data_IF_221542122031
#
_entry.id   IF_221542122031
#
_cell.length_a   1.000
_cell.length_b   1.000
_cell.length_c   1.000
_cell.angle_alpha   90.00
_cell.angle_beta   90.00
_cell.angle_gamma   90.00
#
_symmetry.space_group_name_H-M   'P 1'
#
loop_
_entity.id
_entity.type
_entity.pdbx_description
1 polymer ?
#
# COMPACT_ATOMS: atom_id res chain seq x y z
N UNK A 1 12.18 12.38 -2.98
CA UNK A 1 11.58 12.76 -1.82
C UNK A 1 10.83 13.74 -1.71
N UNK A 2 10.61 14.74 -2.14
CA UNK A 2 9.57 16.26 -1.52
C UNK A 2 7.89 15.50 -1.41
N UNK A 3 7.97 14.66 -2.21
CA UNK A 3 6.06 14.33 -2.40
C UNK A 3 6.08 13.59 -1.48
N UNK A 4 6.34 12.20 -0.82
CA UNK A 4 5.89 11.24 -0.47
C UNK A 4 6.11 11.60 1.07
N UNK A 5 7.25 12.61 1.71
CA UNK A 5 7.76 12.71 2.78
C UNK A 5 6.85 14.20 3.39
N UNK A 6 7.01 14.63 2.78
CA UNK A 6 6.68 16.33 3.33
C UNK A 6 5.58 16.47 3.70
N UNK A 7 4.36 16.06 3.70
CA UNK A 7 3.07 16.15 3.37
C UNK A 7 2.65 15.39 5.12
N UNK A 8 2.36 16.60 6.54
CA UNK A 8 2.33 15.82 7.73
C UNK A 8 1.36 15.07 7.74
N UNK A 9 1.05 14.48 8.54
CA UNK A 9 -0.33 13.43 9.13
C UNK A 9 -1.71 14.21 8.68
N UNK A 10 -2.57 13.42 8.19
CA UNK A 10 -3.86 13.61 7.54
C UNK A 10 -4.18 13.70 5.92
N UNK A 11 -2.95 13.21 5.04
CA UNK A 11 -3.33 13.23 3.64
C UNK A 11 -2.63 11.90 3.52
N UNK A 12 -3.66 10.77 3.00
CA UNK A 12 -3.18 9.77 2.34
C UNK A 12 -2.80 9.75 0.49
N UNK A 13 -1.71 9.11 0.54
CA UNK A 13 -0.93 9.15 -0.80
C UNK A 13 -1.15 8.16 -1.93
N UNK A 14 -1.46 8.47 -2.69
CA UNK A 14 -0.90 7.49 -4.07
C UNK A 14 -0.14 7.98 -4.85
N UNK A 15 1.16 7.21 -5.25
CA UNK A 15 1.76 8.00 -6.69
C UNK A 15 1.83 6.79 -7.44
N UNK A 16 1.51 7.26 -8.96
CA UNK A 16 2.50 6.48 -10.22
C UNK A 16 3.30 6.42 -10.73
N UNK A 17 4.07 5.44 -10.65
CA UNK A 17 5.60 5.89 -11.14
C UNK A 17 5.91 4.87 -12.36
N UNK A 18 7.18 5.12 -13.53
CA UNK A 18 7.02 4.27 -13.92
C UNK A 18 8.09 3.26 -13.59
N UNK A 19 7.85 1.99 -13.90
CA UNK A 19 8.30 0.80 -13.37
C UNK A 19 10.10 0.50 -13.03
N UNK A 20 10.59 0.95 -13.99
CA UNK A 20 12.16 1.52 -14.12
C UNK A 20 12.84 2.18 -12.76
N UNK A 21 12.01 2.51 -12.48
CA UNK A 21 11.98 3.75 -11.23
C UNK A 21 11.84 3.02 -9.80
N UNK A 22 12.24 1.79 -10.12
CA UNK A 22 11.82 0.94 -8.54
C UNK A 22 13.45 0.88 -7.68
N UNK A 23 14.32 0.97 -8.36
CA UNK A 23 15.65 0.67 -7.79
C UNK A 23 15.96 1.95 -6.98
N UNK A 24 15.79 3.38 -7.82
CA UNK A 24 15.78 4.46 -7.07
C UNK A 24 14.91 4.53 -6.16
N UNK A 25 13.18 4.19 -5.89
CA UNK A 25 12.25 4.76 -5.13
C UNK A 25 12.94 3.39 -4.35
N UNK A 26 13.29 2.65 -4.13
CA UNK A 26 13.72 1.42 -2.94
C UNK A 26 14.50 2.19 -1.81
N UNK A 27 15.50 2.62 -2.78
CA UNK A 27 16.29 3.30 -2.13
C UNK A 27 16.60 4.50 -1.36
N UNK A 28 15.36 5.09 -1.56
CA UNK A 28 14.53 6.54 -0.87
C UNK A 28 13.90 6.11 -0.51
N UNK A 29 12.97 5.01 -0.50
CA UNK A 29 12.02 5.15 0.79
C UNK A 29 12.57 4.40 2.01
N UNK A 30 13.50 3.42 1.38
CA UNK A 30 14.34 2.95 2.57
C UNK A 30 15.31 4.28 3.62
N UNK A 31 16.03 4.98 2.54
CA UNK A 31 16.32 6.20 3.40
C UNK A 31 15.59 7.28 4.11
N UNK A 32 14.04 7.17 3.43
CA UNK A 32 12.98 7.68 4.36
C UNK A 32 12.47 7.26 5.62
N UNK A 33 13.11 5.73 6.07
CA UNK A 33 12.71 5.23 6.68
C UNK A 33 11.42 4.61 6.63
N UNK A 34 10.69 4.19 5.49
CA UNK A 34 9.74 3.52 5.25
C UNK A 34 10.12 1.89 5.49
N UNK A 35 9.18 0.71 6.23
CA UNK A 35 9.10 -0.83 5.85
C UNK A 35 8.11 -0.42 4.43
N UNK A 36 8.43 -0.94 3.31
CA UNK A 36 7.89 -1.86 2.14
C UNK A 36 7.45 -3.02 2.30
N UNK A 37 5.95 -3.26 1.79
CA UNK A 37 5.35 -4.12 1.58
C UNK A 37 5.15 -3.98 -0.33
N UNK A 38 5.23 -5.33 -0.78
CA UNK A 38 5.17 -5.14 -2.32
C UNK A 38 3.84 -6.22 -1.98
N UNK A 39 3.33 -5.62 -3.77
CA UNK A 39 1.97 -6.56 -4.15
C UNK A 39 2.16 -6.64 -5.80
N UNK A 40 1.46 -7.46 -6.18
CA UNK A 40 1.96 -7.77 -7.60
C UNK A 40 0.43 -8.22 -8.35
N UNK A 41 -0.02 -7.32 -9.49
CA UNK A 41 -0.83 -7.01 -10.05
C UNK A 41 -1.60 -7.83 -11.03
N UNK A 42 -0.64 -8.95 -11.39
CA UNK A 42 -0.44 -10.13 -12.03
C UNK A 42 -1.41 -11.37 -11.07
N UNK A 43 -1.18 -11.25 -9.70
CA UNK A 43 -2.10 -12.24 -9.20
C UNK A 43 -3.48 -11.83 -8.70
N UNK A 44 -3.75 -10.39 -9.31
CA UNK A 44 -5.14 -9.45 -8.58
C UNK A 44 -6.21 -9.59 -10.01
N UNK A 45 -7.36 -10.73 -10.11
CA UNK A 45 -7.81 -10.91 -10.92
C UNK A 45 -9.46 -10.48 -10.65
N UNK A 46 -9.68 -10.23 -9.46
CA UNK A 46 -11.14 -10.06 -8.14
C UNK A 46 -11.01 -9.17 -7.03
N UNK A 47 -11.56 -9.17 -6.60
CA UNK A 47 -11.34 -8.42 -4.88
C UNK A 47 -10.98 -9.57 -4.14
N UNK A 48 -10.98 -11.02 -4.21
CA UNK A 48 -11.05 -12.01 -3.78
C UNK A 48 -9.88 -12.29 -3.56
N UNK A 49 -8.74 -11.90 -5.13
CA UNK A 49 -7.49 -12.18 -5.13
C UNK A 49 -6.52 -11.08 -4.60
N UNK A 50 -7.51 -9.79 -4.76
CA UNK A 50 -6.49 -9.02 -4.19
C UNK A 50 -6.55 -8.91 -2.57
N UNK A 51 -7.30 -9.54 -2.04
CA UNK A 51 -7.01 -9.83 -0.27
C UNK A 51 -6.49 -10.91 0.06
N UNK A 52 -6.13 -11.81 -1.19
CA UNK A 52 -4.97 -13.36 -1.05
C UNK A 52 -3.95 -12.57 -0.95
N UNK A 53 -3.65 -11.88 -2.43
CA UNK A 53 -2.62 -10.91 -2.56
C UNK A 53 -1.87 -9.94 -1.63
N UNK A 54 -2.49 -9.00 -0.41
CA UNK A 54 -2.98 -8.49 0.21
C UNK A 54 -1.94 -9.14 1.45
N UNK A 55 -2.97 -10.32 2.10
CA UNK A 55 -2.03 -11.02 3.02
C UNK A 55 -1.01 -11.44 2.82
N UNK A 56 -0.62 -12.15 1.53
CA UNK A 56 0.66 -12.72 1.08
C UNK A 56 1.77 -11.22 1.01
N UNK A 57 1.46 -10.27 0.30
CA UNK A 57 2.39 -9.43 0.39
C UNK A 57 2.61 -8.11 1.60
N UNK A 58 1.71 -8.02 2.80
CA UNK A 58 1.48 -7.78 3.90
C UNK A 58 2.02 -8.63 4.80
N UNK A 59 2.44 -9.87 4.65
CA UNK A 59 2.52 -10.93 5.32
C UNK A 59 1.16 -10.91 6.88
N UNK A 60 0.44 -10.82 6.96
CA UNK A 60 -0.87 -10.82 6.98
C UNK A 60 -0.85 -12.03 7.80
N UNK A 61 -1.09 -12.44 9.19
CA UNK A 61 -1.21 -13.34 10.30
C UNK A 61 -2.74 -14.22 9.94
N UNK A 62 -3.39 -15.08 9.24
CA UNK A 62 -4.69 -15.27 9.30
C UNK A 62 -4.60 -16.72 9.27
N UNK A 63 -5.93 -17.83 10.23
CA UNK A 63 -5.64 -18.84 10.12
C UNK A 63 -5.35 -19.73 8.98
N UNK A 64 -4.91 -21.10 9.24
CA UNK A 64 -4.35 -21.45 7.86
C UNK A 64 -5.98 -22.21 7.15
N UNK A 65 -6.38 -22.18 5.85
CA UNK A 65 -7.32 -22.73 5.07
C UNK A 65 -8.18 -21.88 5.63
N UNK A 66 -8.32 -20.48 6.32
CA UNK A 66 -9.56 -19.59 5.92
C UNK A 66 -9.41 -18.56 5.06
N UNK A 67 -9.77 -18.09 3.82
CA UNK A 67 -9.80 -17.82 2.71
C UNK A 67 -10.42 -15.91 3.37
N UNK A 68 -9.72 -15.02 3.32
CA UNK A 68 -10.15 -14.16 3.66
C UNK A 68 -11.21 -13.13 2.72
N UNK A 69 -11.98 -13.53 2.65
CA UNK A 69 -13.34 -12.59 1.91
C UNK A 69 -14.09 -11.52 2.21
N UNK A 70 -13.69 -10.83 3.37
CA UNK A 70 -14.09 -9.68 3.86
C UNK A 70 -13.07 -8.49 3.95
N UNK A 71 -13.50 -7.46 3.56
CA UNK A 71 -12.60 -5.94 3.40
C UNK A 71 -12.47 -5.66 4.73
N UNK A 72 -13.38 -5.96 5.58
CA UNK A 72 -13.54 -5.29 6.99
C UNK A 72 -12.13 -6.32 7.77
N UNK A 73 -12.11 -7.12 7.89
CA UNK A 73 -11.46 -8.25 8.35
C UNK A 73 -10.22 -8.16 7.72
N UNK A 74 -10.26 -7.68 6.33
CA UNK A 74 -8.61 -7.71 6.04
C UNK A 74 -7.66 -6.30 6.28
N UNK A 75 -9.05 -4.79 6.47
CA UNK A 75 -8.28 -4.15 7.29
C UNK A 75 -8.45 -4.10 8.44
N UNK A 76 -8.96 -4.85 9.09
CA UNK A 76 -8.20 -5.37 10.56
C UNK A 76 -6.90 -6.08 10.78
N UNK A 77 -6.66 -6.78 10.13
CA UNK A 77 -5.38 -7.24 9.96
C UNK A 77 -4.31 -6.59 9.57
N UNK A 78 -4.57 -5.99 8.75
CA UNK A 78 -3.24 -5.17 8.17
C UNK A 78 -3.15 -4.10 9.04
N UNK A 79 -4.52 -3.43 9.46
CA UNK A 79 -4.35 -2.14 10.26
C UNK A 79 -3.57 -2.81 11.62
N UNK A 80 -3.87 -3.69 12.15
CA UNK A 80 -2.90 -4.53 13.51
C UNK A 80 -1.30 -4.63 12.83
N UNK A 81 -0.98 -5.21 11.42
CA UNK A 81 -0.14 -5.58 11.36
C UNK A 81 0.83 -4.48 10.86
N UNK A 82 0.24 -3.16 10.67
CA UNK A 82 0.63 -1.61 10.06
C UNK A 82 0.89 -1.74 11.95
N UNK A 83 0.17 -1.29 12.79
CA UNK A 83 0.36 -0.97 14.39
C UNK A 83 1.41 -1.67 15.25
N UNK A 84 1.43 -2.83 14.65
CA UNK A 84 2.84 -3.68 15.54
C UNK A 84 4.30 -3.16 15.15
N UNK A 85 3.94 -2.61 14.20
CA UNK A 85 5.62 -2.23 13.51
C UNK A 85 6.13 -0.84 14.47
N UNK A 86 7.27 -0.95 14.90
CA UNK A 86 8.02 0.27 15.77
C UNK A 86 8.34 1.50 14.31
N UNK A 87 8.30 1.25 13.07
CA UNK A 87 8.06 2.12 12.30
C UNK A 87 7.08 3.24 12.14
N UNK A 88 7.12 4.60 12.03
CA UNK A 88 5.96 5.27 11.89
C UNK A 88 5.23 5.73 10.51
N UNK A 89 6.30 5.17 9.29
CA UNK A 89 6.27 5.09 7.86
C UNK A 89 6.05 3.83 7.83
N UNK A 90 5.22 3.70 6.50
CA UNK A 90 4.98 2.26 5.72
C UNK A 90 4.60 2.91 4.27
N UNK A 91 5.05 1.86 2.94
CA UNK A 91 4.78 2.08 1.90
C UNK A 91 4.09 0.80 1.43
N UNK A 92 3.09 0.59 0.35
CA UNK A 92 2.83 -0.18 -0.27
C UNK A 92 3.20 -0.03 -1.39
N UNK A 93 4.19 -0.74 -1.98
CA UNK A 93 4.64 -0.87 -3.17
C UNK A 93 3.79 -1.79 -4.20
N UNK A 94 3.05 -1.37 -5.26
CA UNK A 94 2.54 -2.14 -5.79
C UNK A 94 2.68 -2.07 -7.07
N UNK A 95 3.16 -3.48 -8.02
CA UNK A 95 4.08 -3.95 -9.39
C UNK A 95 3.22 -4.09 -10.45
N UNK A 96 3.72 -3.26 -11.73
CA UNK A 96 2.22 -3.79 -13.03
C UNK A 96 0.88 -3.17 -12.72
N UNK A 97 0.82 -2.15 -12.15
CA UNK A 97 -0.55 -1.69 -11.73
C UNK A 97 -1.30 -1.17 -13.19
N UNK A 98 -0.37 -1.24 -14.32
CA UNK A 98 -0.97 -0.79 -15.49
C UNK A 98 -1.48 -2.26 -15.96
N UNK A 99 -1.66 -3.51 -15.71
CA UNK A 99 -2.42 -4.51 -16.12
C UNK A 99 -3.81 -4.16 -15.09
N UNK A 100 -4.01 -3.60 -14.30
CA UNK A 100 -5.46 -3.06 -14.10
C UNK A 100 -6.05 -2.28 -14.35
N UNK A 101 -5.46 -1.52 -15.18
CA UNK A 101 -6.25 -0.26 -15.74
C UNK A 101 -6.97 -1.01 -17.41
N UNK A 102 -6.69 -1.84 -17.97
CA UNK A 102 -7.24 -2.27 -18.71
C UNK A 102 -8.07 -3.49 -18.15
N UNK A 103 -9.74 -3.31 -18.19
CA UNK A 103 -10.81 -3.76 -18.14
C UNK A 103 -11.10 -4.14 -17.12
N UNK A 104 -10.01 -3.36 -15.48
CA UNK A 104 -9.91 -4.10 -14.46
C UNK A 104 -10.04 -2.81 -13.53
N UNK A 105 -10.23 -1.50 -14.16
CA UNK A 105 -9.93 -0.23 -13.18
C UNK A 105 -10.81 -0.02 -12.20
N UNK A 106 -12.09 -0.35 -12.53
CA UNK A 106 -13.00 -0.50 -10.95
C UNK A 106 -12.44 -1.28 -9.96
N UNK A 107 -11.93 -2.38 -9.90
CA UNK A 107 -11.29 -3.25 -8.81
C UNK A 107 -9.71 -2.40 -8.79
N UNK A 108 -9.07 -1.28 -9.22
CA UNK A 108 -8.03 -0.80 -9.07
C UNK A 108 -8.37 0.19 -7.92
N UNK A 109 -9.72 0.91 -8.40
CA UNK A 109 -9.90 1.62 -7.32
C UNK A 109 -10.62 1.98 -6.29
N UNK A 110 -11.52 0.28 -6.11
CA UNK A 110 -11.67 -0.13 -4.92
C UNK A 110 -10.83 -0.68 -3.86
N UNK A 111 -9.82 -1.00 -4.45
CA UNK A 111 -8.42 -1.64 -3.57
C UNK A 111 -7.77 -0.33 -3.19
N UNK A 112 -8.03 0.81 -4.25
CA UNK A 112 -7.16 1.78 -3.40
C UNK A 112 -8.23 2.65 -2.54
N UNK A 113 -9.35 2.50 -2.74
CA UNK A 113 -10.15 3.22 -1.43
C UNK A 113 -9.85 2.56 0.15
N UNK A 114 -9.97 1.30 -0.53
CA UNK A 114 -9.48 0.31 0.93
C UNK A 114 -8.53 0.73 1.35
N UNK A 115 -7.54 1.03 0.86
CA UNK A 115 -6.38 0.97 1.36
C UNK A 115 -5.99 2.74 2.21
N UNK A 116 -7.18 3.99 1.30
CA UNK A 116 -6.97 5.08 1.82
C UNK A 116 -8.27 4.83 2.93
N UNK A 117 -8.96 3.90 3.27
CA UNK A 117 -9.84 4.00 4.63
C UNK A 117 -9.06 3.96 5.55
N UNK A 118 -7.93 2.41 5.19
CA UNK A 118 -6.65 1.67 6.35
C UNK A 118 -5.68 3.26 6.60
N UNK A 119 -5.22 3.95 5.55
CA UNK A 119 -4.19 4.94 5.73
C UNK A 119 -4.96 6.24 6.90
N UNK A 120 -6.18 6.77 6.69
CA UNK A 120 -6.71 7.40 7.27
C UNK A 120 -6.66 6.93 8.81
N UNK A 121 -7.33 6.02 8.91
CA UNK A 121 -7.65 5.79 10.63
C UNK A 121 -6.13 5.34 10.95
N UNK A 122 -5.14 4.71 10.53
CA UNK A 122 -3.35 4.75 10.81
C UNK A 122 -3.22 5.81 10.94
N UNK A 123 -3.00 6.75 10.34
CA UNK A 123 -2.70 8.41 10.38
C UNK A 123 -3.28 9.18 11.63
N UNK A 124 -4.35 8.68 11.66
CA UNK A 124 -5.58 9.53 13.03
C UNK A 124 -5.18 9.04 14.33
N UNK A 125 -4.65 7.98 14.40
CA UNK A 125 -4.44 7.18 15.69
C UNK A 125 -3.72 8.11 16.73
N UNK A 126 -4.73 8.27 17.82
CA UNK A 126 -3.63 8.92 19.16
C UNK A 126 -2.69 7.95 19.48
N UNK A 127 -1.31 8.82 19.69
CA UNK A 127 -0.41 8.16 20.36
C UNK A 127 -1.01 8.17 21.90
N UNK A 128 -0.34 6.41 22.08
CA UNK A 128 -0.53 5.73 23.12
C UNK A 128 0.73 5.22 23.87
N UNK A 129 0.23 4.43 24.66
CA UNK A 129 1.80 3.28 24.92
C UNK A 129 1.96 2.42 23.87
N UNK A 130 0.69 1.92 23.43
CA UNK A 130 0.41 0.21 22.21
C UNK A 130 0.23 0.48 21.21
N UNK A 131 -0.05 2.41 20.77
CA UNK A 131 -0.42 3.06 19.44
C UNK A 131 0.41 4.08 19.43
N UNK A 132 0.57 4.42 17.68
CA UNK A 132 1.18 5.68 16.99
C UNK A 132 0.62 5.84 15.85
N UNK A 133 0.90 7.11 15.45
CA UNK A 133 0.49 7.46 14.16
C UNK A 133 1.22 7.08 13.08
N UNK A 134 0.81 6.28 12.07
CA UNK A 134 1.98 5.70 11.11
C UNK A 134 1.38 6.01 9.64
N UNK A 135 2.25 6.58 9.13
CA UNK A 135 1.76 7.14 7.95
C UNK A 135 1.37 6.40 6.85
N UNK A 136 1.03 5.90 5.79
CA UNK A 136 0.55 4.54 4.98
C UNK A 136 0.68 5.54 3.90
N UNK A 137 1.67 5.29 2.44
CA UNK A 137 1.69 5.23 1.17
C UNK A 137 1.43 4.50 0.48
N UNK A 138 0.57 4.20 -1.06
CA UNK A 138 0.54 3.61 -2.26
C UNK A 138 1.92 4.37 -3.10
N UNK A 139 2.05 3.59 -3.58
CA UNK A 139 3.13 3.33 -5.01
C UNK A 139 3.02 2.64 -5.77
N UNK A 140 2.19 3.15 -7.47
CA UNK A 140 1.61 1.89 -8.27
C UNK A 140 3.18 2.19 -9.43
N UNK A 141 3.43 1.37 -9.72
CA UNK A 141 4.70 0.85 -10.21
C UNK A 141 3.79 0.34 -11.55
N UNK A 142 4.47 0.71 -13.02
CA UNK A 142 3.34 0.39 -14.06
C UNK A 142 4.32 1.00 -15.41
N UNK A 143 3.73 0.81 -16.81
CA UNK A 143 4.01 1.14 -17.58
C UNK A 143 2.57 2.37 -18.41
N UNK A 144 3.37 2.85 -19.46
CA UNK A 144 2.55 3.98 -20.20
C UNK A 144 2.29 5.68 -19.67
N UNK A 145 1.60 6.15 -20.47
CA UNK A 145 1.88 7.56 -20.17
C UNK A 145 0.82 7.91 -19.05
N UNK A 146 0.28 7.01 -18.02
CA UNK A 146 0.00 7.35 -16.70
C UNK A 146 0.58 7.19 -15.39
N UNK A 147 1.86 6.81 -16.03
CA UNK A 147 2.98 6.25 -14.94
C UNK A 147 3.97 7.87 -15.20
N UNK A 148 4.53 7.99 -14.06
CA UNK A 148 5.84 9.24 -14.40
C UNK A 148 7.31 8.41 -13.71
N UNK A 149 8.29 8.99 -14.64
CA UNK A 149 9.47 8.65 -14.10
C UNK A 149 9.84 8.94 -12.66
N UNK A 150 10.38 8.67 -11.23
CA UNK A 150 10.92 8.91 -10.05
C UNK A 150 11.78 9.81 -10.59
N UNK A 151 11.34 11.28 -10.58
CA UNK A 151 12.64 12.06 -10.47
C UNK A 151 13.32 12.47 -12.21
N UNK A 152 13.12 13.66 -12.42
CA UNK A 152 14.10 14.32 -13.74
C UNK A 152 15.63 14.11 -12.89
#
# INVERSE_FOLDING_TARGET
>A
MEHLSKHGSGTFRVACLKARSEDVLHAELHEAGFTCYFLESHAITDSDSFLEELCHGCHLSHPPGVKLTSWDAAADLLWQRIMEQPQSRVAIVWWDAHLLLDGRLQLLLDCLEFLQGVGEVTEHQAESLDCHPVLLRVVLLGEGPNFHPWKN
#
